data_IF_677533839023
#
_entry.id   IF_677533839023
#
_cell.length_a   1.000
_cell.length_b   1.000
_cell.length_c   1.000
_cell.angle_alpha   90.00
_cell.angle_beta   90.00
_cell.angle_gamma   90.00
#
_symmetry.space_group_name_H-M   'P 1'
#
loop_
_entity.id
_entity.type
_entity.pdbx_description
1 polymer ?
#
# COMPACT_ATOMS: atom_id res chain seq x y z
N UNK A 1 24.10 -7.37 0.02
CA UNK A 1 22.99 -6.08 0.03
C UNK A 1 22.35 -5.96 1.24
N UNK A 2 22.51 -4.71 2.06
CA UNK A 2 22.18 -4.60 3.27
C UNK A 2 20.78 -4.06 3.26
N UNK A 3 20.22 -5.12 4.27
CA UNK A 3 18.55 -5.13 4.41
C UNK A 3 18.14 -3.75 5.19
N UNK A 4 18.17 -2.68 4.89
CA UNK A 4 17.65 -1.50 5.83
C UNK A 4 16.00 -1.46 6.35
N UNK A 5 16.52 -1.56 7.24
CA UNK A 5 14.67 -1.68 8.13
C UNK A 5 14.86 -0.92 9.03
N UNK A 6 13.51 0.11 8.36
CA UNK A 6 13.45 1.69 8.86
C UNK A 6 12.61 1.42 10.34
N UNK A 7 11.80 1.92 10.89
CA UNK A 7 10.84 1.91 12.37
C UNK A 7 9.62 1.78 11.53
N UNK A 8 9.37 2.76 10.31
CA UNK A 8 7.98 2.39 9.65
C UNK A 8 8.03 3.36 8.65
N UNK A 9 6.97 3.17 8.19
CA UNK A 9 6.90 3.94 6.71
C UNK A 9 7.00 5.24 6.72
N UNK A 10 6.79 6.05 7.45
CA UNK A 10 7.47 7.38 7.87
C UNK A 10 8.78 8.23 7.62
N UNK A 11 9.26 7.02 8.15
CA UNK A 11 10.96 6.58 8.43
C UNK A 11 11.62 6.04 7.16
N UNK A 12 10.99 5.15 6.64
CA UNK A 12 11.14 4.79 5.39
C UNK A 12 10.78 6.11 4.02
N UNK A 13 9.91 6.21 4.06
CA UNK A 13 10.02 7.64 2.94
C UNK A 13 10.45 8.76 3.27
N UNK A 14 10.99 8.92 4.29
CA UNK A 14 11.80 10.22 4.51
C UNK A 14 13.03 10.35 4.12
N UNK A 15 13.83 8.48 4.46
CA UNK A 15 14.90 8.74 4.05
C UNK A 15 15.09 7.86 2.87
N UNK A 16 14.35 7.28 2.10
CA UNK A 16 14.59 6.40 1.04
C UNK A 16 13.71 7.56 -0.28
N UNK A 17 14.53 8.33 -1.38
CA UNK A 17 13.55 8.79 -2.20
C UNK A 17 13.21 8.10 -3.41
N UNK A 18 13.53 6.76 -3.92
CA UNK A 18 12.84 6.17 -4.70
C UNK A 18 11.35 5.60 -3.92
N UNK A 19 12.23 5.28 -2.41
CA UNK A 19 10.39 4.51 -2.31
C UNK A 19 9.17 5.72 -1.79
N UNK A 20 9.61 7.06 -1.80
CA UNK A 20 8.54 8.44 -1.25
C UNK A 20 7.51 8.28 -2.89
N UNK A 21 9.02 8.70 -3.91
CA UNK A 21 8.49 8.59 -5.16
C UNK A 21 7.33 7.64 -5.42
N UNK A 22 7.88 6.24 -5.51
CA UNK A 22 6.69 4.95 -5.20
C UNK A 22 5.49 5.36 -4.54
N UNK A 23 5.85 5.92 -3.19
CA UNK A 23 4.47 6.35 -2.58
C UNK A 23 3.36 6.90 -2.61
N UNK A 24 3.76 8.40 -3.41
CA UNK A 24 3.85 9.51 -3.65
C UNK A 24 2.64 9.45 -5.09
N UNK A 25 3.18 8.30 -5.71
CA UNK A 25 2.57 7.27 -7.30
C UNK A 25 1.37 6.50 -6.97
N UNK A 26 0.74 6.39 -5.76
CA UNK A 26 -0.23 5.98 -5.60
C UNK A 26 -1.44 6.35 -5.11
N UNK A 27 -2.55 6.35 -5.56
CA UNK A 27 -3.95 6.42 -5.16
C UNK A 27 -3.96 7.07 -4.23
N UNK A 28 -4.51 8.60 -3.35
CA UNK A 28 -4.54 9.19 -2.16
C UNK A 28 -5.42 8.16 -1.11
N UNK A 29 -6.23 7.81 -1.61
CA UNK A 29 -6.78 6.51 -1.05
C UNK A 29 -6.09 5.41 -0.93
N UNK A 30 -5.01 4.73 -1.17
CA UNK A 30 -4.15 3.73 -0.75
C UNK A 30 -3.14 4.33 0.16
N UNK A 31 -2.79 5.21 -0.33
CA UNK A 31 -1.61 6.46 0.48
C UNK A 31 -1.83 6.14 1.83
N UNK A 32 -3.34 6.61 2.10
CA UNK A 32 -4.12 6.69 3.65
C UNK A 32 -4.01 5.53 4.10
N UNK A 33 -4.57 4.55 3.41
CA UNK A 33 -4.85 3.26 3.66
C UNK A 33 -3.53 2.69 4.27
N UNK A 34 -2.24 2.81 3.79
CA UNK A 34 -0.76 2.50 3.60
C UNK A 34 -0.58 3.02 5.21
N UNK A 35 -0.67 4.17 5.27
CA UNK A 35 -0.38 4.88 6.41
C UNK A 35 -1.09 4.12 7.68
N UNK A 36 -2.19 4.17 7.86
CA UNK A 36 -2.88 3.24 8.71
C UNK A 36 -2.20 1.93 8.91
N UNK A 37 -1.85 1.28 8.34
CA UNK A 37 -0.64 -0.01 8.73
C UNK A 37 1.12 0.49 8.61
N UNK A 38 1.04 1.47 8.36
CA UNK A 38 2.55 2.21 8.51
C UNK A 38 3.38 1.68 9.43
N UNK A 39 2.93 1.47 10.79
CA UNK A 39 3.74 0.89 12.08
C UNK A 39 4.33 -0.84 11.44
N UNK A 40 4.07 -1.60 10.25
CA UNK A 40 4.06 -2.92 9.93
C UNK A 40 5.34 -2.74 8.30
N UNK A 41 5.19 -1.73 7.98
CA UNK A 41 5.73 -0.88 6.53
C UNK A 41 7.58 -0.76 6.99
N UNK A 42 8.48 -1.55 7.11
CA UNK A 42 9.98 -1.42 7.64
C UNK A 42 10.48 -1.11 5.93
N UNK A 43 10.23 -1.27 5.10
CA UNK A 43 11.17 -1.86 3.69
C UNK A 43 10.12 -1.29 2.42
N UNK A 44 11.12 -0.84 1.44
CA UNK A 44 10.36 -0.93 0.03
C UNK A 44 9.72 -1.99 -0.47
N UNK A 45 10.09 -3.03 0.02
CA UNK A 45 9.45 -4.75 -0.52
C UNK A 45 8.13 -4.88 0.22
N UNK A 46 8.35 -5.04 1.61
CA UNK A 46 7.28 -4.08 2.57
C UNK A 46 6.46 -2.95 2.18
N UNK A 47 6.38 -2.12 1.59
CA UNK A 47 5.34 -1.47 0.69
C UNK A 47 5.03 -1.87 -0.04
N UNK A 48 5.70 -2.25 -1.45
CA UNK A 48 5.29 -2.92 -2.17
C UNK A 48 4.11 -3.88 -2.14
N UNK A 49 4.51 -5.29 -1.05
CA UNK A 49 3.46 -6.00 -0.96
C UNK A 49 2.34 -5.18 -0.30
N UNK A 50 2.33 -4.99 0.64
CA UNK A 50 1.22 -4.03 0.94
C UNK A 50 0.35 -3.53 -0.08
N UNK A 51 1.27 -2.63 -0.80
CA UNK A 51 0.08 -1.70 -1.40
C UNK A 51 -0.67 -2.82 -3.10
N UNK A 52 0.31 -3.83 -3.22
CA UNK A 52 -0.27 -5.17 -3.87
C UNK A 52 -1.66 -5.82 -2.97
N UNK A 53 -1.56 -5.90 -2.32
CA UNK A 53 -2.27 -6.59 -1.10
C UNK A 53 -3.95 -5.59 -1.00
N UNK A 54 -3.55 -4.51 -0.99
CA UNK A 54 -4.43 -3.28 -0.97
C UNK A 54 -5.22 -3.63 -2.37
N UNK A 55 -4.74 -3.24 -3.54
CA UNK A 55 -5.46 -3.63 -4.84
C UNK A 55 -6.02 -4.73 -5.14
N UNK A 56 -5.30 -5.97 -4.79
CA UNK A 56 -6.75 -7.38 -4.81
C UNK A 56 -7.45 -7.16 -3.87
N UNK A 57 -7.82 -6.65 -3.15
CA UNK A 57 -8.82 -6.52 -2.05
C UNK A 57 -9.87 -5.69 -2.26
N UNK A 58 -9.03 -4.65 -2.96
CA UNK A 58 -10.24 -3.23 -3.68
C UNK A 58 -10.95 -4.00 -4.92
N UNK A 59 -10.05 -4.78 -5.68
CA UNK A 59 -10.45 -5.71 -6.90
C UNK A 59 -11.67 -6.77 -6.20
N UNK A 60 -11.32 -7.72 -5.36
CA UNK A 60 -12.02 -8.56 -4.70
C UNK A 60 -13.57 -7.67 -4.53
N UNK A 61 -13.00 -6.48 -3.70
CA UNK A 61 -14.14 -5.66 -3.03
C UNK A 61 -15.37 -5.48 -3.92
N UNK A 62 -14.91 -5.06 -5.52
CA UNK A 62 -15.47 -4.40 -6.63
C UNK A 62 -16.09 -5.36 -7.40
N UNK A 63 -15.52 -6.58 -7.70
CA UNK A 63 -16.20 -7.84 -8.22
C UNK A 63 -17.02 -8.10 -7.32
N UNK A 64 -17.18 -8.56 -6.12
CA UNK A 64 -18.34 -9.09 -5.05
C UNK A 64 -19.46 -8.35 -5.43
N UNK A 65 -19.59 -6.74 -4.90
CA UNK A 65 -20.66 -5.76 -5.15
C UNK A 65 -21.14 -6.01 -6.50
N UNK A 66 -20.38 -5.84 -7.69
CA UNK A 66 -20.62 -6.15 -8.88
C UNK A 66 -21.73 -7.53 -9.26
N UNK A 67 -21.41 -8.62 -8.89
CA UNK A 67 -22.23 -9.91 -8.63
C UNK A 67 -23.51 -10.03 -8.17
N UNK A 68 -23.46 -8.86 -6.74
CA UNK A 68 -24.35 -8.99 -5.84
C UNK A 68 -25.44 -7.86 -6.21
N UNK A 69 -25.20 -6.83 -7.17
CA UNK A 69 -25.74 -5.37 -7.39
C UNK A 69 -26.47 -5.80 -8.76
N UNK A 70 -26.79 -7.19 -9.50
CA UNK A 70 -27.93 -7.46 -10.44
C UNK A 70 -29.02 -7.53 -10.40
N UNK A 71 -29.46 -6.17 -11.06
CA UNK A 71 -31.27 -5.99 -10.64
C UNK A 71 -31.73 -7.65 -11.66
N UNK A 72 -32.69 -8.23 -10.43
CA UNK A 72 -33.75 -9.31 -11.11
C UNK A 72 -34.57 -8.65 -12.26
#
# INVERSE_FOLDING_TARGET
MIFLHYADLEALIAHSSSTRAYFLSLPVEAQLKLHEYGACIHSAAGLHRYAAQLEHHERAVRISEALFRRPR
#
